data_IF_058569978542
#
_entry.id   IF_058569978542
#
_cell.length_a   1.000
_cell.length_b   1.000
_cell.length_c   1.000
_cell.angle_alpha   90.00
_cell.angle_beta   90.00
_cell.angle_gamma   90.00
#
_symmetry.space_group_name_H-M   'P 1'
#
loop_
_entity.id
_entity.type
_entity.pdbx_description
1 polymer ?
#
# COMPACT_ATOMS: atom_id res chain seq x y z
N UNK A 1 -5.06 35.08 -2.84
CA UNK A 1 -4.20 33.93 -2.23
C UNK A 1 -5.14 32.91 -1.87
N UNK A 2 -5.26 31.72 -2.42
CA UNK A 2 -5.90 30.77 -1.81
C UNK A 2 -4.95 30.31 -0.27
N UNK A 3 -6.39 30.11 -0.13
CA UNK A 3 -5.66 29.44 1.44
C UNK A 3 -5.47 28.30 1.77
N UNK A 4 -4.09 27.95 2.31
CA UNK A 4 -3.63 26.47 2.81
C UNK A 4 -4.14 26.54 3.47
N UNK A 5 -5.50 25.43 3.67
CA UNK A 5 -5.69 24.81 4.89
C UNK A 5 -4.87 23.19 4.99
N UNK A 6 -4.10 23.28 5.91
CA UNK A 6 -3.66 22.02 6.44
C UNK A 6 -4.49 20.62 6.33
N UNK A 7 -4.42 20.12 5.49
CA UNK A 7 -4.88 18.70 5.75
C UNK A 7 -4.89 18.22 7.03
N UNK A 8 -6.21 17.72 8.23
CA UNK A 8 -5.74 17.21 9.39
C UNK A 8 -6.14 15.68 8.93
N UNK A 9 -5.33 15.10 9.63
CA UNK A 9 -5.41 13.39 9.74
C UNK A 9 -6.61 12.74 10.72
N UNK A 10 -7.18 12.13 10.98
CA UNK A 10 -7.91 11.65 11.47
C UNK A 10 -7.34 10.21 12.21
N UNK A 11 -6.24 9.87 11.40
CA UNK A 11 -5.18 8.97 11.81
C UNK A 11 -3.82 8.88 11.24
N UNK A 12 -2.44 8.50 11.87
CA UNK A 12 -1.54 8.23 11.21
C UNK A 12 -1.05 6.81 11.18
N UNK A 13 -0.38 6.38 10.55
CA UNK A 13 0.38 5.23 10.53
C UNK A 13 1.62 5.59 10.02
N UNK A 14 2.64 4.59 10.53
CA UNK A 14 4.05 4.79 10.04
C UNK A 14 4.44 3.09 10.16
N UNK A 15 4.68 2.63 8.70
CA UNK A 15 5.05 0.83 8.29
C UNK A 15 6.45 0.38 8.00
N UNK A 16 7.19 -0.54 8.54
CA UNK A 16 7.94 -0.58 7.87
C UNK A 16 7.64 -2.24 7.29
N UNK A 17 7.47 -2.50 6.03
CA UNK A 17 7.97 -3.31 5.02
C UNK A 17 9.08 -4.02 4.78
N UNK A 18 9.33 -5.12 5.00
CA UNK A 18 9.93 -5.90 4.89
C UNK A 18 9.70 -7.21 4.36
N UNK A 19 10.96 -8.33 3.88
CA UNK A 19 10.80 -9.26 2.72
C UNK A 19 10.46 -10.49 3.51
N UNK A 20 10.31 -10.80 4.66
CA UNK A 20 9.85 -11.93 5.44
C UNK A 20 8.52 -12.14 5.90
N UNK A 21 7.77 -10.72 5.45
CA UNK A 21 6.45 -10.99 5.60
C UNK A 21 5.37 -10.99 4.17
N UNK A 22 6.34 -11.33 3.37
CA UNK A 22 5.67 -11.10 2.24
C UNK A 22 5.36 -12.92 1.73
N UNK A 23 3.86 -13.25 1.70
CA UNK A 23 2.96 -14.56 1.67
C UNK A 23 2.81 -14.59 -0.37
N UNK A 24 3.18 -15.83 -0.97
CA UNK A 24 1.99 -16.03 -2.06
C UNK A 24 0.30 -16.21 -1.81
N UNK A 25 -0.27 -15.74 -3.04
CA UNK A 25 -1.61 -16.29 -3.07
C UNK A 25 -2.24 -17.75 -2.43
N UNK A 26 -1.14 -18.34 -2.22
CA UNK A 26 -1.54 -19.71 -1.17
C UNK A 26 -1.50 -19.14 0.46
N UNK A 27 -0.68 -18.05 0.97
CA UNK A 27 -0.47 -18.11 2.19
C UNK A 27 0.86 -18.66 2.43
N UNK A 28 1.83 -18.95 1.40
CA UNK A 28 3.09 -19.57 1.50
C UNK A 28 3.73 -18.06 1.42
N UNK A 29 4.96 -18.34 2.55
CA UNK A 29 6.00 -17.00 3.26
C UNK A 29 6.95 -17.24 1.56
N UNK A 30 7.17 -16.18 1.07
CA UNK A 30 8.28 -16.80 -0.56
C UNK A 30 9.65 -15.66 0.21
N UNK A 31 10.12 -15.36 1.13
CA UNK A 31 11.07 -14.71 1.53
C UNK A 31 11.33 -13.09 0.93
N UNK A 32 10.23 -12.76 0.04
CA UNK A 32 10.45 -11.42 -0.83
C UNK A 32 11.85 -11.08 -1.26
N UNK A 33 12.07 -9.79 -1.37
CA UNK A 33 13.45 -9.33 -2.33
C UNK A 33 14.33 -9.26 -1.01
N UNK A 34 15.29 -10.22 -0.43
CA UNK A 34 15.90 -10.07 -0.06
C UNK A 34 16.85 -8.97 0.09
N UNK A 35 17.42 -8.18 1.11
CA UNK A 35 17.95 -6.82 1.34
C UNK A 35 17.20 -5.35 0.87
N UNK A 36 15.96 -5.63 0.78
CA UNK A 36 15.13 -4.85 0.45
C UNK A 36 14.37 -3.97 1.80
N UNK A 37 13.76 -3.14 1.76
CA UNK A 37 13.34 -2.41 3.27
C UNK A 37 11.66 -1.27 2.54
N UNK A 38 10.82 -1.34 2.79
CA UNK A 38 9.77 -0.24 2.62
C UNK A 38 9.55 0.49 3.69
N UNK A 39 9.33 1.97 3.66
CA UNK A 39 8.88 2.77 4.15
C UNK A 39 7.97 3.54 4.01
N UNK A 40 6.64 3.16 4.98
CA UNK A 40 5.20 3.72 4.21
C UNK A 40 4.85 4.30 5.07
N UNK A 41 4.95 5.88 5.33
CA UNK A 41 3.91 6.96 6.06
C UNK A 41 2.80 6.67 5.81
N UNK A 42 1.51 7.02 6.44
CA UNK A 42 0.05 7.41 5.86
C UNK A 42 -0.49 8.35 6.81
N UNK A 43 -0.88 9.25 6.50
CA UNK A 43 -2.13 10.03 7.14
C UNK A 43 -3.54 10.28 6.27
N UNK A 44 -4.34 9.43 7.02
CA UNK A 44 -5.58 9.66 6.70
C UNK A 44 -6.88 10.12 7.51
N UNK A 45 -7.69 11.08 6.36
CA UNK A 45 -8.88 11.21 6.96
C UNK A 45 -10.04 10.57 6.18
N UNK A 46 -10.89 9.89 7.31
CA UNK A 46 -11.83 9.29 7.00
C UNK A 46 -13.00 10.01 6.56
N UNK A 47 -13.34 11.28 7.31
CA UNK A 47 -14.15 11.91 6.84
C UNK A 47 -14.27 12.41 5.58
N UNK A 48 -13.02 12.70 4.81
CA UNK A 48 -12.66 13.11 3.47
C UNK A 48 -12.63 11.79 2.64
N UNK A 49 -12.67 10.28 2.74
CA UNK A 49 -11.94 9.19 2.26
C UNK A 49 -11.18 9.28 1.48
N UNK A 50 -9.69 10.22 2.38
CA UNK A 50 -8.44 10.35 1.78
C UNK A 50 -7.46 10.14 2.61
N UNK A 51 -6.59 9.57 1.43
CA UNK A 51 -5.36 9.01 2.40
C UNK A 51 -3.81 9.87 1.65
N UNK A 52 -2.66 10.42 2.37
CA UNK A 52 -1.71 10.70 1.95
C UNK A 52 -0.70 9.92 2.54
N UNK A 53 0.06 9.47 1.82
CA UNK A 53 1.46 8.85 1.94
C UNK A 53 2.63 9.27 1.21
N UNK A 54 3.84 8.96 1.86
CA UNK A 54 4.93 8.87 1.85
C UNK A 54 6.01 7.58 1.74
N UNK A 55 6.06 7.07 0.61
CA UNK A 55 6.56 5.48 0.58
C UNK A 55 8.26 6.03 -0.15
N UNK A 56 9.14 5.46 0.85
CA UNK A 56 9.91 4.97 0.57
C UNK A 56 10.83 3.87 0.39
N UNK A 57 11.15 3.42 -0.63
CA UNK A 57 11.68 1.90 -0.79
C UNK A 57 13.37 2.22 -0.89
N UNK A 58 13.78 1.22 -0.43
CA UNK A 58 15.40 0.99 -0.16
C UNK A 58 15.49 -0.68 -0.97
N UNK A 59 16.55 -0.38 -1.54
CA UNK A 59 17.22 -2.18 -2.02
C UNK A 59 16.03 -2.70 -2.93
N UNK A 60 14.91 -2.07 -3.36
CA UNK A 60 13.42 -2.41 -4.58
C UNK A 60 14.69 -2.49 -5.25
N UNK A 61 14.57 -3.55 -6.16
CA UNK A 61 14.94 -3.72 -7.87
C UNK A 61 14.00 -4.76 -8.69
N UNK A 62 14.45 -4.55 -10.18
CA UNK A 62 13.61 -4.72 -10.86
C UNK A 62 12.79 -3.75 -11.77
N UNK A 63 11.92 -4.28 -12.65
CA UNK A 63 10.60 -3.07 -13.39
C UNK A 63 9.58 -3.43 -12.28
N UNK A 64 8.62 -2.52 -12.07
CA UNK A 64 7.63 -2.57 -11.62
C UNK A 64 6.67 -3.96 -11.92
N UNK A 65 6.02 -4.70 -11.73
CA UNK A 65 5.01 -5.89 -12.49
C UNK A 65 3.52 -6.02 -11.41
N UNK A 66 3.07 -5.71 -11.87
CA UNK A 66 1.13 -6.13 -11.50
C UNK A 66 0.50 -6.41 -12.45
N UNK A 67 -0.89 -7.39 -11.96
CA UNK A 67 -2.05 -7.32 -12.77
C UNK A 67 -2.90 -6.14 -11.97
N UNK A 68 -2.76 -5.75 -11.34
CA UNK A 68 -3.22 -4.05 -10.67
C UNK A 68 -2.46 -3.00 -11.26
N UNK A 69 -3.25 -1.87 -11.82
CA UNK A 69 -2.59 -0.65 -12.26
C UNK A 69 -1.50 -0.02 -12.22
N UNK A 70 -1.77 -0.35 -11.29
CA UNK A 70 0.41 -0.26 -9.91
C UNK A 70 0.59 -0.94 -9.16
N UNK A 71 1.97 -1.66 -8.96
CA UNK A 71 2.51 -2.34 -7.95
C UNK A 71 2.64 -1.99 -7.19
N UNK A 72 2.14 -0.93 -6.20
CA UNK A 72 2.48 -0.44 -4.73
C UNK A 72 1.20 -0.61 -4.14
N UNK A 73 0.73 -1.15 -3.14
CA UNK A 73 -0.63 -1.35 -2.74
C UNK A 73 -1.22 -1.00 -1.44
N UNK A 74 -2.07 -0.94 -1.01
CA UNK A 74 -2.65 -1.23 0.35
C UNK A 74 -3.45 -2.52 0.25
N UNK A 75 -3.39 -3.95 0.98
CA UNK A 75 -4.06 -4.94 0.67
C UNK A 75 -4.91 -5.15 1.88
N UNK A 76 -6.13 -5.64 1.83
CA UNK A 76 -7.08 -5.84 2.89
C UNK A 76 -6.92 -7.54 3.08
N UNK A 77 -5.70 -7.72 4.14
CA UNK A 77 -5.54 -8.91 4.44
C UNK A 77 -4.72 -9.06 5.81
N UNK A 78 -4.55 -10.04 6.96
CA UNK A 78 -4.31 -10.18 8.04
C UNK A 78 -2.95 -10.39 7.94
N UNK A 79 -2.18 -10.73 9.36
CA UNK A 79 -0.53 -11.06 8.65
C UNK A 79 -0.43 -12.69 8.49
N UNK A 80 0.04 -12.86 7.53
CA UNK A 80 0.75 -14.09 6.79
C UNK A 80 -0.50 -14.51 5.57
N UNK A 81 -1.58 -13.70 5.49
CA UNK A 81 -2.63 -13.98 4.68
C UNK A 81 -2.46 -12.77 3.35
N UNK A 82 -2.80 -13.44 2.27
CA UNK A 82 -3.05 -12.92 0.97
C UNK A 82 -4.71 -12.08 1.27
N UNK A 83 -4.58 -10.96 0.22
CA UNK A 83 -6.20 -10.73 0.37
C UNK A 83 -5.98 -9.39 -0.95
N UNK A 84 -7.16 -9.45 -1.15
CA UNK A 84 -7.48 -7.97 -2.50
C UNK A 84 -6.70 -6.92 -2.17
N UNK A 85 -5.86 -6.50 -3.35
CA UNK A 85 -5.51 -4.70 -3.15
C UNK A 85 -7.04 -3.71 -2.69
N UNK A 86 -6.77 -3.05 -2.36
CA UNK A 86 -7.83 -1.54 -1.72
C UNK A 86 -7.47 -0.12 -2.44
N UNK A 87 -6.17 -0.06 -2.33
CA UNK A 87 -5.93 1.49 -3.10
C UNK A 87 -4.27 0.68 -4.25
N UNK A 88 -4.01 1.26 -4.76
CA UNK A 88 -3.15 1.44 -5.80
C UNK A 88 -2.24 3.14 -5.44
N UNK A 89 -1.20 2.73 -5.43
CA UNK A 89 -0.66 4.02 -5.28
C UNK A 89 0.42 4.15 -6.24
N UNK A 90 0.55 5.41 -6.42
CA UNK A 90 2.01 5.50 -7.96
C UNK A 90 3.38 5.03 -7.46
N UNK A 91 3.70 4.27 -8.39
CA UNK A 91 4.72 3.53 -8.38
C UNK A 91 6.06 4.63 -7.32
N UNK A 92 6.76 4.04 -6.65
CA UNK A 92 7.73 5.50 -6.53
C UNK A 92 8.90 5.03 -7.23
N UNK A 93 9.21 6.15 -7.67
CA UNK A 93 10.29 6.37 -8.84
C UNK A 93 11.59 6.77 -8.33
N UNK A 94 12.53 6.06 -9.44
CA UNK A 94 13.90 5.91 -8.44
C UNK A 94 14.70 7.28 -8.70
N UNK A 95 15.28 7.58 -6.78
CA UNK A 95 16.00 8.58 -7.08
C UNK A 95 17.13 8.84 -7.48
N UNK A 96 17.63 9.65 -8.31
CA UNK A 96 19.05 9.25 -9.50
C UNK A 96 20.37 9.18 -8.18
N UNK A 97 21.18 7.97 -8.84
CA UNK A 97 22.22 7.80 -7.89
C UNK A 97 22.02 6.97 -7.10
N UNK A 98 21.04 7.01 -6.29
CA UNK A 98 20.86 5.65 -4.85
C UNK A 98 20.26 4.78 -5.40
N UNK A 99 20.00 3.73 -4.14
CA UNK A 99 18.91 2.65 -4.29
C UNK A 99 17.73 2.96 -3.73
N UNK A 100 17.22 4.33 -3.64
CA UNK A 100 16.20 4.61 -2.78
C UNK A 100 15.56 5.03 -4.06
N UNK A 101 13.55 4.76 -4.30
CA UNK A 101 12.51 5.04 -4.78
C UNK A 101 11.47 5.49 -3.67
N UNK A 102 11.51 6.41 -4.32
CA UNK A 102 9.96 7.14 -3.70
C UNK A 102 8.91 7.57 -4.48
N UNK A 103 7.65 7.92 -3.75
CA UNK A 103 6.48 8.29 -3.88
C UNK A 103 5.37 9.15 -2.92
N UNK A 104 5.31 10.27 -3.26
CA UNK A 104 4.92 11.17 -2.04
C UNK A 104 3.40 12.02 -3.08
N UNK A 105 2.33 11.95 -2.12
CA UNK A 105 1.01 12.68 -2.47
C UNK A 105 -0.27 12.37 -1.81
N UNK A 106 -0.84 12.32 -2.04
CA UNK A 106 -2.46 12.14 -1.91
C UNK A 106 -3.59 11.63 -2.71
N UNK A 107 -4.37 11.17 -2.20
CA UNK A 107 -5.54 10.08 -3.40
C UNK A 107 -6.57 10.41 -2.39
N UNK A 108 -7.58 10.92 -2.85
CA UNK A 108 -8.97 10.71 -2.66
C UNK A 108 -9.96 9.59 -3.00
N UNK A 109 -11.00 9.28 -2.41
CA UNK A 109 -11.39 8.25 -2.89
C UNK A 109 -12.48 8.76 -4.39
N UNK A 110 -13.25 8.38 -5.18
CA UNK A 110 -13.50 6.48 -5.50
C UNK A 110 -12.00 5.63 -5.86
N UNK A 111 -11.35 4.84 -4.89
CA UNK A 111 -10.10 4.31 -5.16
C UNK A 111 -10.71 3.10 -6.52
N UNK A 112 -9.49 2.93 -7.26
CA UNK A 112 -9.71 2.01 -8.27
C UNK A 112 -8.31 1.18 -8.31
N UNK A 113 -8.45 0.26 -8.53
CA UNK A 113 -7.01 -0.92 -8.67
C UNK A 113 -6.79 -1.68 -9.50
N UNK A 114 -7.87 -1.31 -10.60
CA UNK A 114 -7.48 -2.56 -11.40
C UNK A 114 -7.93 -3.84 -11.55
N UNK A 115 -8.38 -4.21 -10.65
CA UNK A 115 -8.47 -5.82 -9.89
C UNK A 115 -9.58 -6.21 -9.89
N UNK A 116 -10.53 -6.91 -10.76
CA UNK A 116 -11.67 -7.37 -10.73
C UNK A 116 -12.04 -8.13 -9.36
N UNK A 117 -12.66 -8.19 -8.57
CA UNK A 117 -13.72 -9.31 -7.39
C UNK A 117 -13.71 -10.74 -8.10
N UNK A 118 -14.45 -11.82 -6.98
CA UNK A 118 -14.37 -12.96 -7.93
C UNK A 118 -15.62 -12.90 -8.71
N UNK A 119 -16.64 -11.90 -8.69
CA UNK A 119 -17.34 -11.82 -9.94
C UNK A 119 -17.07 -11.12 -11.37
N UNK A 120 -15.68 -11.12 -11.32
CA UNK A 120 -15.21 -10.78 -12.91
C UNK A 120 -15.56 -9.46 -13.34
N UNK A 121 -16.65 -8.40 -12.20
CA UNK A 121 -16.87 -7.07 -13.14
C UNK A 121 -16.41 -6.04 -11.89
N UNK A 122 -16.82 -6.28 -10.26
CA UNK A 122 -16.40 -5.20 -9.17
C UNK A 122 -15.08 -5.15 -9.43
N UNK A 123 -14.56 -4.02 -8.94
CA UNK A 123 -12.92 -3.31 -9.01
C UNK A 123 -12.83 -3.61 -7.43
N UNK A 124 -11.66 -4.10 -6.91
CA UNK A 124 -11.85 -3.82 -5.43
C UNK A 124 -11.24 -3.36 -4.73
N UNK A 125 -11.44 -2.28 -5.38
CA UNK A 125 -11.20 -0.78 -4.56
C UNK A 125 -12.62 -0.11 -3.78
N UNK A 126 -13.03 1.05 -4.24
CA UNK A 126 -14.06 1.66 -3.86
C UNK A 126 -15.28 0.72 -4.33
N UNK A 127 -15.38 0.29 -5.35
CA UNK A 127 -16.57 -0.20 -5.79
C UNK A 127 -16.69 -2.05 -5.22
N UNK A 128 -15.91 -2.34 -4.30
CA UNK A 128 -16.03 -3.61 -3.64
C UNK A 128 -16.79 -2.80 -2.18
N UNK A 129 -17.10 -1.54 -1.77
CA UNK A 129 -17.56 -0.93 -0.70
C UNK A 129 -16.20 -0.86 0.17
N UNK A 130 -14.80 -0.73 0.00
CA UNK A 130 -13.90 -0.22 0.87
C UNK A 130 -13.88 1.12 0.77
N UNK A 131 -13.45 1.83 2.02
CA UNK A 131 -13.38 2.96 2.83
C UNK A 131 -12.47 3.40 2.87
N UNK A 132 -11.86 4.83 3.29
CA UNK A 132 -10.80 4.61 4.45
C UNK A 132 -10.72 4.55 5.58
N UNK A 133 -11.97 4.74 5.89
CA UNK A 133 -12.45 4.54 7.71
C UNK A 133 -12.30 2.73 7.86
N UNK A 134 -12.20 1.92 6.90
CA UNK A 134 -12.60 0.77 7.28
C UNK A 134 -10.90 0.33 7.63
N UNK A 135 -9.86 0.94 7.42
CA UNK A 135 -8.51 0.68 7.62
C UNK A 135 -8.35 1.28 9.43
N UNK A 136 -9.12 2.37 9.62
CA UNK A 136 -9.04 2.74 11.10
C UNK A 136 -10.15 1.86 11.90
N UNK A 137 -11.06 1.25 11.33
CA UNK A 137 -11.66 0.70 12.40
C UNK A 137 -10.96 -1.05 12.88
N UNK A 138 -10.39 -1.39 11.79
CA UNK A 138 -9.03 -2.81 11.88
C UNK A 138 -7.90 -2.69 10.91
N UNK A 139 -7.12 -1.69 11.83
CA UNK A 139 -5.73 -1.81 10.89
C UNK A 139 -4.99 -2.94 10.51
N UNK A 140 -5.11 -3.88 11.72
CA UNK A 140 -4.11 -5.13 11.76
C UNK A 140 -4.82 -5.71 10.57
N UNK A 141 -6.08 -5.55 9.92
CA UNK A 141 -6.34 -6.67 8.66
C UNK A 141 -6.06 -5.84 7.35
N UNK A 142 -5.36 -4.98 7.56
CA UNK A 142 -4.36 -4.28 6.32
C UNK A 142 -3.24 -4.32 6.52
N UNK A 143 -2.56 -4.67 4.66
CA UNK A 143 -0.90 -4.44 4.88
C UNK A 143 -0.60 -3.23 3.60
N UNK A 144 0.94 -3.08 3.44
CA UNK A 144 1.21 -2.32 2.60
C UNK A 144 2.57 -2.80 1.61
N UNK A 145 2.61 -3.22 0.59
CA UNK A 145 3.62 -3.52 -0.33
C UNK A 145 3.55 -3.19 -1.27
N UNK A 146 5.02 -3.53 -2.27
CA UNK A 146 5.45 -3.37 -3.31
C UNK A 146 5.74 -4.50 -4.22
N UNK A 147 5.53 -4.81 -5.69
CA UNK A 147 5.57 -5.90 -6.64
C UNK A 147 6.50 -5.54 -7.77
N UNK A 148 7.55 -6.16 -7.65
CA UNK A 148 8.29 -6.21 -9.47
C UNK A 148 9.01 -8.01 -9.68
N UNK A 149 9.13 -7.33 -10.79
CA UNK A 149 9.84 -8.61 -11.57
C UNK A 149 10.68 -9.63 -10.71
N UNK A 150 11.74 -9.18 -9.99
CA UNK A 150 12.20 -9.73 -9.14
C UNK A 150 11.75 -10.33 -8.00
N UNK A 151 10.94 -10.04 -7.55
CA UNK A 151 10.11 -10.54 -6.69
C UNK A 151 8.58 -10.37 -7.15
N UNK A 152 7.99 -11.12 -7.99
CA UNK A 152 6.27 -11.08 -7.88
C UNK A 152 5.49 -11.28 -6.95
N UNK A 153 5.57 -11.80 -6.40
CA UNK A 153 4.37 -12.06 -5.32
C UNK A 153 5.02 -10.98 -3.87
N UNK A 154 5.66 -10.07 -4.05
CA UNK A 154 5.96 -8.73 -2.99
C UNK A 154 7.85 -8.95 -2.88
N UNK A 155 7.83 -7.97 -3.19
CA UNK A 155 9.75 -7.80 -2.73
C UNK A 155 9.30 -7.39 -1.09
N UNK A 156 8.67 -6.48 -0.57
CA UNK A 156 8.12 -6.23 0.63
C UNK A 156 7.01 -6.21 1.16
N UNK A 157 6.81 -6.88 2.20
CA UNK A 157 5.11 -6.39 3.00
C UNK A 157 5.47 -5.97 4.50
N UNK A 158 4.14 -4.86 4.65
CA UNK A 158 4.62 -4.75 6.15
C UNK A 158 2.69 -4.40 6.51
N UNK A 159 2.86 -4.83 7.89
CA UNK A 159 1.08 -4.73 8.34
C UNK A 159 1.06 -3.43 8.83
N UNK A 160 -0.25 -3.17 8.89
CA UNK A 160 -0.77 -2.05 9.66
C UNK A 160 -0.70 -2.43 11.13
N UNK A 161 0.14 -1.44 11.99
CA UNK A 161 -0.05 -1.32 13.54
C UNK A 161 -1.27 -0.55 14.16
N UNK A 162 -0.99 -0.17 15.38
CA UNK A 162 -1.74 0.74 16.13
C UNK A 162 -1.62 2.14 15.33
N UNK A 163 -1.98 2.80 15.30
CA UNK A 163 -2.15 4.26 14.69
C UNK A 163 -1.27 4.98 15.80
N UNK A 164 -0.59 5.84 15.21
CA UNK A 164 0.51 6.52 15.73
C UNK A 164 -0.38 7.67 16.48
N UNK A 165 -1.47 8.37 15.73
CA UNK A 165 -2.53 9.55 16.30
C UNK A 165 -3.80 9.47 15.90
N UNK A 166 -4.49 9.66 16.69
CA UNK A 166 -5.95 9.83 16.03
C UNK A 166 -6.18 10.99 16.62
#
# INVERSE_FOLDING_TARGET
>A
KAANFPIKFTSTFSIVATPDQVVNSTNVPTGGLEGAVGYYDFGLNSDLNLICYNITLVGVTGAYQSPADTATHIHQSALGRSGPPRIAFPNPTIVEGSNIRQSVGCLSGPFVTGIEAADNVTDTGSASGFTIAAIEANPSAFNADVHTADAVPGAVRGQFGAPLSS
#
